data_IF_344449789554
#
_entry.id   IF_344449789554
#
_cell.length_a   1.000
_cell.length_b   1.000
_cell.length_c   1.000
_cell.angle_alpha   90.00
_cell.angle_beta   90.00
_cell.angle_gamma   90.00
#
_symmetry.space_group_name_H-M   'P 1'
#
loop_
_entity.id
_entity.type
_entity.pdbx_description
1 polymer ?
#
# COMPACT_ATOMS: atom_id res chain seq x y z
N UNK A 1 -15.83 -3.60 -6.71
CA UNK A 1 -15.47 -4.03 -5.23
C UNK A 1 -15.09 -3.39 -4.30
N UNK A 2 -15.76 -2.56 -3.60
CA UNK A 2 -15.32 -1.32 -2.38
C UNK A 2 -13.96 -2.07 -1.61
N UNK A 3 -13.26 -0.90 -1.86
CA UNK A 3 -12.03 -1.16 -0.82
C UNK A 3 -12.56 -0.37 0.38
N UNK A 4 -12.30 -0.60 1.56
CA UNK A 4 -12.98 0.11 2.86
C UNK A 4 -11.20 0.26 3.53
N UNK A 5 -11.97 1.60 3.81
CA UNK A 5 -10.36 2.12 4.88
C UNK A 5 -9.94 1.00 5.89
N UNK A 6 -10.65 0.06 6.67
CA UNK A 6 -10.00 -1.19 6.97
C UNK A 6 -9.39 -2.11 6.45
N UNK A 7 -10.19 -2.27 5.38
CA UNK A 7 -8.65 -3.33 4.10
C UNK A 7 -7.83 -2.69 3.91
N UNK A 8 -8.23 -1.58 3.57
CA UNK A 8 -6.31 -0.54 3.47
C UNK A 8 -5.55 -0.66 4.43
N UNK A 9 -5.87 -0.62 6.01
CA UNK A 9 -5.09 -0.67 7.08
C UNK A 9 -4.63 -2.12 6.90
N UNK A 10 -5.56 -3.30 6.58
CA UNK A 10 -4.91 -4.83 6.64
C UNK A 10 -4.05 -4.41 5.89
N UNK A 11 -4.10 -3.89 4.38
CA UNK A 11 -2.94 -4.44 3.32
C UNK A 11 -1.29 -3.37 3.75
N UNK A 12 -1.58 -2.50 4.59
CA UNK A 12 -0.43 -1.64 4.48
C UNK A 12 -0.24 -2.52 5.80
N UNK A 13 -0.37 -2.86 6.58
CA UNK A 13 -0.14 -3.44 7.75
C UNK A 13 0.49 -5.10 7.72
N UNK A 14 0.09 -5.80 6.71
CA UNK A 14 0.22 -6.95 6.36
C UNK A 14 1.65 -6.58 5.20
N UNK A 15 1.60 -5.23 4.53
CA UNK A 15 3.56 -5.17 3.83
C UNK A 15 3.98 -4.67 4.89
N UNK A 16 3.85 -4.20 6.09
CA UNK A 16 4.57 -3.27 7.40
C UNK A 16 5.32 -4.82 7.63
N UNK A 17 4.22 -5.75 8.34
CA UNK A 17 4.76 -7.19 8.88
C UNK A 17 5.68 -7.75 8.18
N UNK A 18 5.74 -7.81 6.32
CA UNK A 18 6.41 -9.07 5.35
C UNK A 18 7.90 -7.75 5.59
N UNK A 19 7.63 -6.47 5.59
CA UNK A 19 8.83 -6.04 5.46
C UNK A 19 10.34 -6.33 6.89
N UNK A 20 9.50 -6.38 8.08
CA UNK A 20 9.93 -6.83 9.27
C UNK A 20 10.50 -8.28 9.21
N UNK A 21 9.93 -8.96 8.87
CA UNK A 21 10.00 -10.44 8.64
C UNK A 21 11.48 -10.77 8.06
N UNK A 22 10.95 -9.52 6.25
CA UNK A 22 12.37 -9.77 5.38
C UNK A 22 13.63 -9.46 5.69
N UNK A 23 13.56 -8.07 6.78
CA UNK A 23 14.58 -7.65 7.56
C UNK A 23 14.81 -8.74 9.02
N UNK A 24 14.26 -10.33 9.37
CA UNK A 24 14.77 -10.40 10.47
C UNK A 24 14.38 -9.83 11.86
N UNK A 25 12.92 -8.71 11.78
CA UNK A 25 13.07 -8.09 12.94
C UNK A 25 11.62 -8.96 14.20
N UNK A 26 11.12 -9.62 13.17
CA UNK A 26 9.90 -10.45 13.56
C UNK A 26 9.97 -11.88 13.19
N UNK A 27 9.69 -12.78 14.05
CA UNK A 27 10.31 -14.43 13.18
C UNK A 27 8.17 -14.63 12.53
N UNK A 28 8.27 -16.12 12.37
CA UNK A 28 7.35 -16.27 11.34
C UNK A 28 6.08 -17.05 12.35
N UNK A 29 6.04 -16.96 13.12
CA UNK A 29 5.02 -16.99 14.57
C UNK A 29 4.93 -15.83 14.74
N UNK A 30 4.93 -14.83 14.62
CA UNK A 30 4.31 -13.17 15.23
C UNK A 30 3.37 -13.04 14.46
N UNK A 31 2.07 -12.80 14.69
CA UNK A 31 1.06 -12.18 13.70
C UNK A 31 0.84 -11.03 13.73
N UNK A 32 1.20 -9.97 14.40
CA UNK A 32 1.82 -9.03 14.01
C UNK A 32 2.41 -8.12 14.28
N UNK A 33 3.03 -6.80 13.57
CA UNK A 33 4.27 -6.00 13.71
C UNK A 33 4.45 -5.43 14.89
N UNK A 34 5.52 -5.30 15.61
CA UNK A 34 6.05 -4.65 16.59
C UNK A 34 5.12 -2.90 16.34
N UNK A 35 4.98 -2.43 17.77
CA UNK A 35 4.26 -1.31 17.82
C UNK A 35 5.13 0.26 17.46
N UNK A 36 6.64 -0.30 17.11
CA UNK A 36 7.48 0.43 17.06
C UNK A 36 8.13 0.05 15.33
N UNK A 37 7.59 -0.76 14.48
CA UNK A 37 7.89 -1.07 13.68
C UNK A 37 8.47 0.05 12.59
N UNK A 38 7.94 0.99 12.47
CA UNK A 38 8.02 2.11 11.89
C UNK A 38 9.33 2.58 11.98
N UNK A 39 10.06 2.76 13.41
CA UNK A 39 11.22 3.38 13.77
C UNK A 39 11.97 2.30 13.46
N UNK A 40 12.32 1.25 13.38
CA UNK A 40 12.79 0.25 13.27
C UNK A 40 13.04 -0.15 11.74
N UNK A 41 12.04 0.24 10.91
CA UNK A 41 12.30 0.26 9.38
C UNK A 41 12.96 1.32 9.02
N UNK A 42 12.67 3.47 9.56
CA UNK A 42 13.73 3.96 9.66
C UNK A 42 15.00 4.04 9.58
N UNK A 43 15.77 3.18 10.56
CA UNK A 43 16.82 2.87 10.29
C UNK A 43 17.33 1.88 9.00
N UNK A 44 16.36 1.59 8.24
CA UNK A 44 16.93 0.58 7.26
C UNK A 44 16.83 1.23 5.77
N UNK A 45 18.03 1.50 5.37
CA UNK A 45 17.85 2.14 3.47
C UNK A 45 17.63 1.71 2.64
N UNK A 46 16.49 2.15 1.96
CA UNK A 46 15.99 1.94 0.92
C UNK A 46 14.29 1.24 1.05
N UNK A 47 14.57 0.16 2.47
CA UNK A 47 13.30 -0.82 2.62
C UNK A 47 11.96 0.29 3.13
N UNK A 48 12.37 1.54 4.15
CA UNK A 48 11.48 2.38 4.30
C UNK A 48 10.75 3.11 3.08
N UNK A 49 11.89 3.90 1.95
CA UNK A 49 11.26 4.52 1.01
C UNK A 49 9.99 3.49 -0.27
N UNK A 50 10.66 2.02 0.11
CA UNK A 50 9.60 1.07 -1.03
C UNK A 50 8.52 1.04 -0.14
N UNK A 51 8.41 1.01 1.23
CA UNK A 51 7.14 0.68 1.97
C UNK A 51 6.13 2.46 2.05
N UNK A 52 6.68 3.03 2.23
CA UNK A 52 6.41 4.34 1.99
C UNK A 52 5.56 5.06 0.72
N UNK A 53 6.39 4.55 -0.37
CA UNK A 53 5.75 4.62 -1.78
C UNK A 53 4.89 3.61 -1.84
N UNK A 54 4.52 2.46 -1.47
CA UNK A 54 3.61 1.33 -1.78
C UNK A 54 2.45 1.75 -0.54
N UNK A 55 2.33 2.44 0.46
CA UNK A 55 1.45 2.86 1.27
C UNK A 55 0.60 4.42 0.24
N UNK A 56 1.56 5.00 -0.11
CA UNK A 56 0.91 6.00 -0.92
C UNK A 56 0.45 6.15 -2.17
N UNK A 57 0.77 4.80 -2.86
CA UNK A 57 0.44 4.68 -3.56
C UNK A 57 -1.07 3.70 -3.22
N UNK A 58 -1.54 2.71 -2.48
CA UNK A 58 -2.77 2.82 -2.31
C UNK A 58 -3.71 3.29 -1.49
N UNK A 59 -3.14 4.54 -0.80
CA UNK A 59 -3.94 6.02 -0.48
C UNK A 59 -4.65 6.24 -1.20
N UNK A 60 -3.02 6.93 -2.31
CA UNK A 60 -4.14 7.73 -3.18
C UNK A 60 -5.28 6.68 -4.42
N UNK A 61 -4.96 5.28 -4.43
CA UNK A 61 -5.76 4.99 -5.43
C UNK A 61 -7.10 4.71 -4.50
N UNK A 62 -7.34 4.69 -3.24
CA UNK A 62 -8.55 4.66 -2.54
C UNK A 62 -8.85 5.83 -2.11
N UNK A 63 -8.47 6.90 -2.38
CA UNK A 63 -8.85 7.94 -2.24
C UNK A 63 -9.44 8.51 -3.40
N UNK A 64 -9.13 7.64 -4.68
CA UNK A 64 -9.62 8.48 -6.16
C UNK A 64 -11.25 7.37 -5.72
N UNK A 65 -11.08 6.48 -5.61
CA UNK A 65 -12.54 5.84 -5.57
C UNK A 65 -13.58 5.79 -4.65
N UNK A 66 -13.02 6.82 -3.25
CA UNK A 66 -13.92 7.75 -2.65
C UNK A 66 -14.03 8.85 -3.00
N UNK A 67 -13.63 9.52 -3.80
CA UNK A 67 -14.03 10.63 -4.67
C UNK A 67 -15.11 10.76 -5.84
N UNK A 68 -14.57 9.66 -6.60
CA UNK A 68 -15.80 8.98 -7.71
C UNK A 68 -17.15 8.43 -7.37
N UNK A 69 -16.93 7.45 -5.75
CA UNK A 69 -18.25 7.14 -4.99
C UNK A 69 -19.11 8.38 -4.48
N UNK A 70 -18.49 9.12 -3.77
CA UNK A 70 -19.17 10.48 -3.09
C UNK A 70 -19.80 11.37 -4.13
N UNK A 71 -18.91 11.23 -5.78
CA UNK A 71 -19.72 12.16 -7.23
C UNK A 71 -20.79 11.28 -7.64
N UNK A 72 -21.41 9.96 -7.41
CA UNK A 72 -21.96 9.07 -7.52
C UNK A 72 -22.37 8.47 -8.91
N UNK A 73 -20.82 8.62 -9.66
CA UNK A 73 -19.84 8.57 -10.81
C UNK A 73 -19.21 6.29 -10.78
N UNK A 74 -19.67 6.07 -9.74
CA UNK A 74 -19.14 4.74 -9.66
C UNK A 74 -19.64 3.78 -11.25
N UNK A 75 -18.85 3.09 -12.09
CA UNK A 75 -18.77 2.65 -13.32
C UNK A 75 -19.13 3.82 -14.53
N UNK A 76 -19.24 4.84 -13.98
CA UNK A 76 -19.29 6.14 -15.31
C UNK A 76 -18.25 7.12 -15.24
N UNK A 77 -17.41 6.54 -14.93
CA UNK A 77 -15.96 7.38 -15.40
C UNK A 77 -15.91 7.87 -16.78
N UNK A 78 -15.11 9.26 -17.19
CA UNK A 78 -14.86 10.07 -18.06
C UNK A 78 -13.60 9.45 -18.39
N UNK A 79 -13.41 9.72 -19.97
CA UNK A 79 -12.31 9.35 -20.05
C UNK A 79 -10.95 9.91 -19.53
N UNK A 80 -11.05 11.21 -19.03
CA UNK A 80 -10.10 11.31 -17.98
C UNK A 80 -9.84 10.85 -16.70
N UNK A 81 -10.96 10.77 -15.84
CA UNK A 81 -11.01 9.73 -14.85
C UNK A 81 -10.29 9.03 -14.96
N UNK A 82 -10.94 7.69 -16.08
CA UNK A 82 -10.33 6.32 -16.48
C UNK A 82 -8.83 6.66 -16.62
N UNK A 83 -8.29 7.53 -17.15
CA UNK A 83 -7.28 7.82 -17.51
C UNK A 83 -6.48 7.68 -15.92
N UNK A 84 -6.87 8.46 -15.21
CA UNK A 84 -6.40 8.85 -13.77
C UNK A 84 -6.32 7.48 -13.15
N UNK A 85 -7.36 6.69 -12.92
CA UNK A 85 -7.44 5.43 -12.89
C UNK A 85 -6.06 4.61 -12.88
N UNK A 86 -6.02 4.40 -14.22
CA UNK A 86 -5.07 3.23 -14.58
C UNK A 86 -3.62 3.78 -13.98
N UNK A 87 -3.65 5.14 -14.31
CA UNK A 87 -2.28 5.70 -13.84
C UNK A 87 -1.77 5.01 -11.82
N UNK A 88 -2.93 5.64 -11.19
CA UNK A 88 -2.53 4.80 -10.54
C UNK A 88 -2.60 3.34 -9.87
N UNK A 89 -3.16 2.66 -10.93
CA UNK A 89 -3.09 1.19 -11.06
C UNK A 89 -1.99 0.75 -11.08
N UNK A 90 -1.05 1.52 -11.95
CA UNK A 90 0.26 0.87 -13.11
C UNK A 90 1.04 1.76 -11.16
N UNK A 91 0.98 2.30 -10.85
CA UNK A 91 1.60 3.06 -9.86
C UNK A 91 2.02 2.34 -8.77
N UNK A 92 0.81 1.77 -8.32
CA UNK A 92 0.34 0.82 -7.44
C UNK A 92 1.01 -1.07 -7.54
N UNK A 93 0.80 -1.31 -8.96
CA UNK A 93 1.61 -2.19 -9.28
C UNK A 93 3.11 -2.76 -9.36
N UNK A 94 3.63 -1.45 -9.92
CA UNK A 94 4.86 -0.79 -9.50
C UNK A 94 5.27 -0.77 -8.16
N UNK A 95 5.19 -0.02 -7.07
CA UNK A 95 4.91 0.10 -5.73
C UNK A 95 5.04 -1.05 -4.58
N UNK A 96 4.22 -2.15 -5.15
CA UNK A 96 3.95 -3.52 -4.91
C UNK A 96 5.26 -4.41 -5.06
N UNK A 97 5.41 -4.33 -6.50
CA UNK A 97 6.31 -5.21 -6.80
C UNK A 97 8.09 -4.59 -6.65
N UNK A 98 8.35 -3.76 -6.64
CA UNK A 98 9.22 -3.20 -5.89
C UNK A 98 9.35 -3.51 -4.50
N UNK A 99 8.33 -3.33 -3.38
CA UNK A 99 8.28 -3.97 -2.58
C UNK A 99 8.44 -5.34 -2.18
N UNK A 100 8.43 -6.35 -2.94
CA UNK A 100 8.25 -7.66 -3.15
C UNK A 100 9.70 -8.05 -3.43
N UNK A 101 9.83 -7.43 -4.34
CA UNK A 101 11.43 -7.76 -4.63
C UNK A 101 13.06 -7.20 -3.88
N UNK A 102 12.42 -6.10 -2.61
CA UNK A 102 13.43 -5.48 -2.31
C UNK A 102 13.17 -6.75 -0.59
N UNK A 103 11.89 -7.13 -0.49
CA UNK A 103 11.60 -8.38 0.84
C UNK A 103 11.50 -9.91 0.66
N UNK A 104 12.04 -10.01 -0.71
CA UNK A 104 12.20 -11.24 -1.31
C UNK A 104 13.65 -11.90 -1.00
#
# INVERSE_FOLDING_TARGET
>A
MYFTEEELKLVVGWARWRTLRSLGIVEDDDLYAPADALDMLAAVKGHRDALDEFAAAYVAWYQFHLEIYKAGKSGNLSTSESAVLDGLIERRERARHTLIKITA
#
